data_IF_502441294678
#
_entry.id   IF_502441294678
#
_cell.length_a   1.000
_cell.length_b   1.000
_cell.length_c   1.000
_cell.angle_alpha   90.00
_cell.angle_beta   90.00
_cell.angle_gamma   90.00
#
_symmetry.space_group_name_H-M   'P 1'
#
loop_
_entity.id
_entity.type
_entity.pdbx_description
1 polymer ?
#
# COMPACT_ATOMS: atom_id res chain seq x y z
N UNK A 1 -2.96 19.52 46.60
CA UNK A 1 -1.55 18.85 45.95
C UNK A 1 -2.04 18.28 45.33
N UNK A 2 -3.65 17.27 45.20
CA UNK A 2 -3.84 15.72 44.54
C UNK A 2 -4.44 16.47 43.23
N UNK A 3 -5.04 17.34 43.23
CA UNK A 3 -5.39 17.65 41.61
C UNK A 3 -4.37 18.30 40.43
N UNK A 4 -3.17 18.49 41.19
CA UNK A 4 -2.19 18.65 40.50
C UNK A 4 -1.44 17.72 39.60
N UNK A 5 -1.11 16.00 40.30
CA UNK A 5 -1.14 15.13 39.84
C UNK A 5 -2.34 14.04 39.03
N UNK A 6 -3.75 14.73 39.37
CA UNK A 6 -4.67 14.07 38.45
C UNK A 6 -4.25 15.05 36.74
N UNK A 7 -3.76 16.17 36.56
CA UNK A 7 -3.96 17.21 35.75
C UNK A 7 -2.70 16.83 34.91
N UNK A 8 -1.32 15.77 35.36
CA UNK A 8 -0.33 15.60 34.92
C UNK A 8 -0.59 14.36 34.55
N UNK A 9 -1.09 13.57 35.13
CA UNK A 9 -1.70 11.93 34.63
C UNK A 9 -2.53 11.91 32.76
N UNK A 10 -3.13 12.82 33.26
CA UNK A 10 -4.22 13.07 32.24
C UNK A 10 -3.52 13.90 31.29
N UNK A 11 -2.86 14.31 31.03
CA UNK A 11 -1.55 14.85 30.41
C UNK A 11 -0.76 14.20 29.65
N UNK A 12 -0.29 13.46 30.43
CA UNK A 12 0.53 11.96 29.71
C UNK A 12 -0.30 10.97 29.33
N UNK A 13 -1.82 10.82 29.52
CA UNK A 13 -2.71 10.05 29.17
C UNK A 13 -3.04 10.48 27.35
N UNK A 14 -3.51 11.82 27.36
CA UNK A 14 -3.61 12.33 26.38
C UNK A 14 -2.48 11.94 25.03
N UNK A 15 -1.37 12.08 25.38
CA UNK A 15 0.26 12.15 24.36
C UNK A 15 0.34 11.17 23.84
N UNK A 16 -0.33 9.81 24.31
CA UNK A 16 -0.17 8.02 24.23
C UNK A 16 -0.84 7.59 22.81
N UNK A 17 -1.51 8.61 21.82
CA UNK A 17 -2.23 8.06 21.00
C UNK A 17 -1.77 8.43 19.43
N UNK A 18 -0.92 8.73 19.71
CA UNK A 18 -0.49 9.46 18.24
C UNK A 18 0.86 8.02 17.71
N UNK A 19 0.16 7.04 17.57
CA UNK A 19 0.47 5.73 16.52
C UNK A 19 0.93 6.20 15.04
N UNK A 20 2.03 7.05 14.71
CA UNK A 20 2.57 7.19 13.08
C UNK A 20 2.48 6.32 12.72
N UNK A 21 1.77 5.89 12.05
CA UNK A 21 1.68 4.87 10.82
C UNK A 21 2.77 5.46 10.07
N UNK A 22 3.89 4.53 9.24
CA UNK A 22 4.59 5.28 8.95
C UNK A 22 4.56 5.40 7.31
N UNK A 23 3.88 6.79 6.60
CA UNK A 23 3.16 6.87 4.96
C UNK A 23 4.78 6.83 4.02
N UNK A 24 4.87 5.69 3.21
CA UNK A 24 5.38 5.15 1.85
C UNK A 24 4.30 6.14 0.78
N UNK A 25 5.36 7.12 0.05
CA UNK A 25 4.99 7.52 -1.18
C UNK A 25 5.76 7.05 -2.06
N UNK A 26 4.81 6.20 -3.50
CA UNK A 26 5.26 5.60 -4.22
C UNK A 26 4.61 6.41 -6.06
N UNK A 27 5.38 6.64 -6.34
CA UNK A 27 5.43 7.52 -7.60
C UNK A 27 5.59 6.94 -8.59
N UNK A 28 4.43 6.33 -9.40
CA UNK A 28 4.87 5.84 -10.88
C UNK A 28 4.18 7.10 -11.74
N UNK A 29 5.23 7.25 -12.85
CA UNK A 29 4.44 8.19 -14.28
C UNK A 29 4.20 7.04 -15.11
N UNK A 30 2.46 7.49 -15.45
CA UNK A 30 2.15 6.30 -16.05
C UNK A 30 1.12 6.75 -17.56
N UNK A 31 1.15 6.64 -18.63
CA UNK A 31 0.17 6.90 -19.39
C UNK A 31 -0.90 6.15 -19.93
N UNK A 32 -0.86 5.20 -18.97
CA UNK A 32 -2.17 4.14 -18.93
C UNK A 32 -3.36 4.26 -18.72
N UNK A 33 -4.50 4.75 -19.65
CA UNK A 33 -5.79 5.43 -19.47
C UNK A 33 -6.15 4.80 -18.09
N UNK A 34 -6.59 5.36 -17.34
CA UNK A 34 -7.18 4.64 -16.30
C UNK A 34 -8.84 4.57 -16.56
N UNK A 35 -9.01 3.15 -17.07
CA UNK A 35 -10.39 2.84 -17.22
C UNK A 35 -10.45 2.45 -18.96
N UNK A 36 -10.05 1.91 -19.55
CA UNK A 36 -10.78 1.87 -20.97
C UNK A 36 -12.31 0.78 -21.09
N UNK A 37 -13.14 0.84 -21.57
CA UNK A 37 -14.03 -0.58 -22.68
C UNK A 37 -13.49 -1.24 -23.56
N UNK A 38 -12.38 -0.64 -23.99
CA UNK A 38 -11.34 -1.57 -24.92
C UNK A 38 -9.73 -1.56 -24.51
N UNK A 39 -9.48 -2.41 -23.44
CA UNK A 39 -8.52 -2.71 -23.43
C UNK A 39 -7.48 -3.43 -24.29
N UNK A 40 -6.11 -2.58 -24.92
CA UNK A 40 -5.98 -3.53 -26.27
C UNK A 40 -4.85 -4.75 -25.00
N UNK A 41 -4.48 -5.73 -25.56
CA UNK A 41 -3.56 -6.42 -24.53
C UNK A 41 -2.47 -6.11 -24.81
N UNK A 42 -1.89 -5.39 -25.33
CA UNK A 42 -0.41 -4.15 -24.81
C UNK A 42 -0.65 -3.36 -23.56
N UNK A 43 -1.96 -2.97 -23.73
CA UNK A 43 -2.34 -2.27 -22.08
C UNK A 43 -2.02 -2.93 -21.04
N UNK A 44 -2.82 -4.57 -21.24
CA UNK A 44 -2.75 -5.43 -20.41
C UNK A 44 -1.93 -5.58 -20.50
N UNK A 45 -0.83 -5.74 -20.59
CA UNK A 45 1.03 -6.52 -20.46
C UNK A 45 1.47 -5.23 -19.75
N UNK A 46 1.32 -3.92 -20.20
CA UNK A 46 2.04 -2.62 -19.65
C UNK A 46 1.96 -2.49 -18.31
N UNK A 47 0.51 -2.41 -17.87
CA UNK A 47 -0.71 -2.34 -16.47
C UNK A 47 -0.03 -3.42 -15.74
N UNK A 48 0.25 -4.47 -15.99
CA UNK A 48 0.46 -5.85 -15.23
C UNK A 48 1.93 -6.06 -14.85
N UNK A 49 2.73 -5.04 -15.70
CA UNK A 49 4.40 -5.26 -15.57
C UNK A 49 4.52 -3.94 -14.23
N UNK A 50 3.41 -3.09 -14.46
CA UNK A 50 3.54 -2.04 -13.57
C UNK A 50 2.99 -2.05 -12.52
N UNK A 51 1.97 -2.93 -12.24
CA UNK A 51 1.38 -3.58 -11.09
C UNK A 51 2.40 -4.63 -10.49
N UNK A 52 3.04 -5.13 -11.13
CA UNK A 52 4.38 -6.60 -10.20
C UNK A 52 5.23 -5.55 -9.59
N UNK A 53 5.81 -4.71 -10.77
CA UNK A 53 6.74 -3.68 -10.11
C UNK A 53 6.65 -2.63 -8.41
N UNK A 54 5.44 -2.55 -8.40
CA UNK A 54 4.85 -1.77 -7.38
C UNK A 54 4.48 -2.87 -6.19
N UNK A 55 4.24 -3.91 -6.24
CA UNK A 55 3.96 -5.06 -5.46
C UNK A 55 5.74 -5.55 -5.12
N UNK A 56 6.54 -5.46 -6.04
CA UNK A 56 7.74 -5.47 -5.79
C UNK A 56 8.45 -4.50 -4.55
N UNK A 57 8.15 -3.42 -4.99
CA UNK A 57 8.43 -1.97 -4.06
C UNK A 57 7.79 -2.06 -2.74
N UNK A 58 6.75 -3.05 -2.54
CA UNK A 58 6.04 -2.90 -1.66
C UNK A 58 6.28 -4.07 -0.47
N UNK A 59 6.87 -4.88 -0.85
CA UNK A 59 8.07 -5.72 -0.19
C UNK A 59 8.97 -5.42 0.14
N UNK A 60 10.02 -4.59 -0.67
CA UNK A 60 11.07 -4.14 -0.19
C UNK A 60 11.01 -3.15 0.52
N UNK A 61 9.76 -2.26 0.39
CA UNK A 61 9.61 -1.55 1.96
C UNK A 61 9.22 -2.02 3.28
N UNK A 62 8.68 -3.41 3.04
CA UNK A 62 8.44 -4.40 4.21
C UNK A 62 9.51 -4.91 4.72
N UNK A 63 10.68 -5.61 3.81
CA UNK A 63 11.31 -6.23 4.60
C UNK A 63 12.79 -5.01 5.15
N UNK A 64 12.59 -3.61 4.59
CA UNK A 64 13.12 -2.55 5.88
C UNK A 64 13.01 -2.53 6.77
N UNK A 65 11.60 -2.52 7.18
CA UNK A 65 10.85 -1.89 7.98
C UNK A 65 10.56 -3.13 9.28
N UNK A 66 10.96 -4.21 9.09
CA UNK A 66 10.49 -5.81 9.41
C UNK A 66 10.56 -5.53 11.03
N UNK A 67 12.07 -4.69 11.41
CA UNK A 67 12.12 -4.38 12.52
C UNK A 67 11.66 -3.14 13.45
N UNK A 68 9.99 -2.33 12.96
CA UNK A 68 9.36 -1.30 13.95
C UNK A 68 8.26 -2.14 14.32
N UNK A 69 7.68 -2.74 14.01
CA UNK A 69 6.20 -4.05 14.46
C UNK A 69 5.18 -2.66 14.51
N UNK A 70 5.51 -1.85 13.33
CA UNK A 70 3.85 -1.03 13.11
C UNK A 70 3.72 -1.10 11.73
N UNK A 71 2.25 -1.01 11.50
CA UNK A 71 1.55 -0.82 10.23
C UNK A 71 2.21 -0.21 9.17
N UNK A 72 2.07 -0.17 7.60
CA UNK A 72 3.09 0.73 7.03
C UNK A 72 1.85 0.71 5.93
N UNK A 73 1.53 2.22 5.68
CA UNK A 73 0.71 2.54 4.84
C UNK A 73 1.40 3.22 3.60
N UNK A 74 0.97 3.32 2.58
CA UNK A 74 1.58 3.05 1.60
C UNK A 74 0.66 4.15 0.62
N UNK A 75 0.56 4.99 0.02
CA UNK A 75 0.27 5.83 -1.49
C UNK A 75 1.05 5.59 -2.59
N UNK A 76 0.17 4.95 -3.46
CA UNK A 76 0.75 4.52 -4.56
C UNK A 76 0.20 5.56 -5.43
N UNK A 77 0.94 6.56 -5.87
CA UNK A 77 0.39 7.65 -7.02
C UNK A 77 0.67 7.32 -8.21
N UNK A 78 -0.24 6.77 -9.20
CA UNK A 78 -0.07 7.02 -10.71
C UNK A 78 -0.12 8.10 -11.17
N UNK A 79 0.92 9.28 -12.31
CA UNK A 79 0.49 10.36 -12.08
C UNK A 79 1.19 10.72 -14.47
N UNK A 80 0.16 10.93 -14.82
CA UNK A 80 0.65 11.39 -16.50
C UNK A 80 1.46 12.59 -16.38
N UNK A 81 2.18 12.39 -17.74
CA UNK A 81 2.65 13.73 -18.14
C UNK A 81 1.75 15.35 -17.87
N UNK A 82 0.45 15.32 -18.21
CA UNK A 82 -0.49 16.12 -17.90
C UNK A 82 -1.36 16.39 -16.95
N UNK A 83 -0.95 16.06 -16.01
CA UNK A 83 -1.20 16.29 -14.72
C UNK A 83 -2.65 15.47 -13.38
N UNK A 84 -2.87 14.65 -14.65
CA UNK A 84 -3.57 13.87 -14.00
C UNK A 84 -3.33 12.57 -12.73
N UNK A 85 -4.09 12.32 -12.00
CA UNK A 85 -3.38 11.47 -10.82
C UNK A 85 -4.52 10.32 -10.69
N UNK A 86 -4.12 9.18 -10.30
CA UNK A 86 -4.66 7.94 -9.52
C UNK A 86 -3.71 7.70 -8.37
N UNK A 87 -4.70 8.31 -7.29
CA UNK A 87 -4.21 7.63 -5.71
C UNK A 87 -4.26 6.39 -5.43
N UNK A 88 -3.94 5.41 -4.76
CA UNK A 88 -4.51 4.13 -4.05
C UNK A 88 -3.74 3.93 -2.81
N UNK A 89 -4.26 4.01 -1.78
CA UNK A 89 -3.89 4.02 -0.25
C UNK A 89 -4.34 2.66 -0.03
N UNK A 90 -2.90 1.97 0.02
CA UNK A 90 -2.87 0.84 0.80
C UNK A 90 -1.69 0.34 2.04
N UNK A 91 -2.69 0.23 2.60
CA UNK A 91 -2.41 -0.32 4.67
C UNK A 91 -1.81 -1.71 5.04
N UNK A 92 -0.71 -2.43 5.20
CA UNK A 92 -0.38 -3.35 5.32
C UNK A 92 -0.44 -3.43 6.84
N UNK A 93 -0.82 -3.81 7.72
CA UNK A 93 -0.78 -4.71 9.48
C UNK A 93 0.13 -5.49 9.88
N UNK A 94 0.55 -4.97 10.82
CA UNK A 94 1.63 -5.62 11.46
C UNK A 94 1.61 -7.04 11.50
N UNK A 95 0.75 -7.80 11.86
CA UNK A 95 0.30 -9.28 11.62
C UNK A 95 0.65 -9.93 10.47
N UNK A 96 -0.22 -9.30 9.31
CA UNK A 96 0.10 -9.63 7.94
C UNK A 96 1.98 -8.93 7.62
N UNK A 97 2.32 -8.11 7.62
CA UNK A 97 4.03 -7.80 7.78
C UNK A 97 4.63 -8.54 8.19
N UNK A 98 4.18 -9.53 9.53
CA UNK A 98 5.14 -10.91 10.16
C UNK A 98 4.73 -12.20 9.78
N UNK A 99 3.39 -12.08 9.01
CA UNK A 99 3.27 -13.85 8.31
C UNK A 99 4.05 -13.42 7.03
N UNK A 100 4.16 -12.46 6.08
CA UNK A 100 4.99 -12.23 4.95
C UNK A 100 6.71 -12.71 5.12
N UNK A 101 6.93 -12.13 6.31
CA UNK A 101 8.50 -11.98 6.40
C UNK A 101 8.47 -13.71 7.18
N UNK A 102 7.94 -14.81 7.21
CA UNK A 102 8.00 -15.19 7.78
C UNK A 102 8.59 -16.68 7.04
N UNK A 103 7.97 -16.43 5.95
CA UNK A 103 8.28 -17.47 4.93
C UNK A 103 8.27 -17.11 3.21
N UNK A 104 9.13 -17.81 2.32
CA UNK A 104 9.26 -17.23 0.88
C UNK A 104 7.73 -18.10 0.49
N UNK A 105 6.84 -18.63 0.62
CA UNK A 105 5.28 -19.14 0.56
C UNK A 105 4.51 -17.88 1.04
N UNK A 106 4.27 -17.22 2.62
CA UNK A 106 3.50 -16.04 2.53
C UNK A 106 4.65 -14.92 2.26
N UNK A 107 5.31 -14.64 1.27
CA UNK A 107 6.18 -13.71 1.16
C UNK A 107 4.93 -13.86 -0.62
N UNK A 108 5.20 -14.91 -0.98
CA UNK A 108 4.71 -15.45 -2.57
C UNK A 108 3.17 -14.59 -2.49
N UNK A 109 2.45 -15.28 -1.44
CA UNK A 109 0.45 -15.27 -1.45
C UNK A 109 0.45 -13.74 -1.17
N UNK A 110 1.01 -13.22 -0.67
CA UNK A 110 1.38 -11.44 -0.47
C UNK A 110 1.29 -10.98 -1.53
N UNK A 111 1.88 -11.35 -2.50
CA UNK A 111 2.61 -10.71 -3.38
C UNK A 111 1.14 -10.61 -4.37
N UNK A 112 0.80 -12.23 -4.83
CA UNK A 112 -0.41 -12.44 -5.55
C UNK A 112 -1.44 -11.28 -4.89
N UNK A 113 -2.25 -11.62 -3.47
CA UNK A 113 -3.47 -10.95 -3.22
C UNK A 113 -2.92 -8.86 -3.46
N UNK A 114 -1.68 -8.77 -3.08
CA UNK A 114 -1.56 -7.24 -3.23
C UNK A 114 -2.04 -6.98 -4.89
N UNK A 115 -1.10 -7.68 -5.66
CA UNK A 115 -1.40 -7.72 -7.08
C UNK A 115 -2.69 -7.19 -7.37
N UNK A 116 -3.76 -8.45 -7.26
CA UNK A 116 -4.95 -8.53 -7.60
C UNK A 116 -5.93 -7.29 -6.66
N UNK A 117 -5.27 -6.79 -5.36
CA UNK A 117 -5.93 -5.57 -4.98
C UNK A 117 -5.70 -4.55 -5.45
N UNK A 118 -4.54 -3.92 -5.82
CA UNK A 118 -4.04 -3.18 -6.57
C UNK A 118 -4.60 -3.86 -8.18
N UNK A 119 -4.71 -4.51 -8.93
CA UNK A 119 -5.10 -4.52 -10.42
C UNK A 119 -6.97 -3.83 -10.27
N UNK A 120 -7.32 -4.44 -9.26
CA UNK A 120 -9.32 -4.26 -8.94
C UNK A 120 -9.36 -2.85 -8.49
N UNK A 121 -8.38 -2.07 -8.01
CA UNK A 121 -8.82 -0.57 -7.85
C UNK A 121 -7.81 0.25 -8.95
N UNK A 122 -7.22 -0.02 -9.92
CA UNK A 122 -6.41 0.14 -10.84
C UNK A 122 -7.40 0.36 -12.41
N UNK A 123 -7.91 -0.92 -12.33
CA UNK A 123 -8.71 -1.26 -13.22
C UNK A 123 -10.60 -1.35 -13.14
N UNK A 124 -10.82 -0.88 -12.03
CA UNK A 124 -12.83 -1.15 -11.20
C UNK A 124 -13.81 -1.87 -11.99
N UNK A 125 -13.39 -2.37 -12.83
CA UNK A 125 -14.61 -3.82 -13.69
C UNK A 125 -14.36 -4.16 -14.81
N UNK A 126 -13.31 -5.65 -14.90
CA UNK A 126 -13.22 -6.78 -15.79
C UNK A 126 -12.92 -8.04 -15.21
N UNK A 127 -13.43 -9.06 -14.29
CA UNK A 127 -13.61 -9.99 -13.81
C UNK A 127 -12.54 -11.05 -15.07
N UNK A 128 -11.38 -11.77 -14.10
CA UNK A 128 -10.58 -12.88 -14.48
C UNK A 128 -11.47 -13.87 -15.21
N UNK A 129 -11.32 -13.76 -16.92
CA UNK A 129 -11.60 -14.82 -17.26
C UNK A 129 -10.67 -15.55 -18.12
N UNK A 130 -10.65 -17.02 -18.02
CA UNK A 130 -9.47 -18.03 -18.55
C UNK A 130 -9.46 -18.23 -20.23
#
# INVERSE_FOLDING_TARGET
MNQFKFLVVLIILLFSTNMFSQHNELNYPSELPFQTQNDSEYYHLESSLLIRTIVKDIVEVLEKVKVKNESQSFRILFQNSNGAQLPINYTVDVEKITSVMASDSGKSTFMVETYDWINRSFRSNIPFED
#
